data_IF_705724257239
#
_entry.id   IF_705724257239
#
_cell.length_a   1.000
_cell.length_b   1.000
_cell.length_c   1.000
_cell.angle_alpha   90.00
_cell.angle_beta   90.00
_cell.angle_gamma   90.00
#
_symmetry.space_group_name_H-M   'P 1'
#
loop_
_entity.id
_entity.type
_entity.pdbx_description
1 polymer ?
#
# COMPACT_ATOMS: atom_id res chain seq x y z
N UNK A 1 4.59 23.51 -14.17
CA UNK A 1 3.73 25.09 -13.25
C UNK A 1 2.20 23.97 -12.72
N UNK A 2 1.07 23.23 -13.58
CA UNK A 2 0.15 22.12 -13.17
C UNK A 2 0.68 21.18 -12.56
N UNK A 3 1.51 20.04 -13.19
CA UNK A 3 2.02 19.13 -13.11
C UNK A 3 2.91 18.93 -11.87
N UNK A 4 3.60 20.32 -10.91
CA UNK A 4 4.40 20.57 -10.27
C UNK A 4 3.52 20.56 -8.92
N UNK A 5 2.53 21.86 -9.12
CA UNK A 5 1.35 21.89 -8.25
C UNK A 5 0.71 20.82 -7.87
N UNK A 6 0.46 19.83 -8.68
CA UNK A 6 -0.11 18.43 -8.59
C UNK A 6 0.51 17.76 -7.36
N UNK A 7 1.88 17.21 -7.78
CA UNK A 7 2.91 16.63 -7.08
C UNK A 7 3.06 17.31 -5.82
N UNK A 8 2.79 18.62 -5.52
CA UNK A 8 3.25 18.66 -4.40
C UNK A 8 1.61 19.07 -2.99
N UNK A 9 0.94 18.99 -3.99
CA UNK A 9 -0.37 18.74 -3.53
C UNK A 9 -0.80 17.70 -3.27
N UNK A 10 -0.30 16.21 -3.84
CA UNK A 10 -0.45 15.54 -3.35
C UNK A 10 0.91 14.73 -2.33
N UNK A 11 1.59 15.45 -2.36
CA UNK A 11 2.87 15.11 -1.34
C UNK A 11 2.14 15.63 0.23
N UNK A 12 1.67 16.84 0.18
CA UNK A 12 0.94 17.71 1.51
C UNK A 12 -0.17 16.60 1.62
N UNK A 13 -1.01 16.52 0.78
CA UNK A 13 -1.96 15.99 1.03
C UNK A 13 -1.78 14.31 2.13
N UNK A 14 -0.70 13.03 1.74
CA UNK A 14 -0.45 12.51 2.47
C UNK A 14 0.69 12.40 3.38
N UNK A 15 1.73 14.04 3.28
CA UNK A 15 1.83 14.09 4.60
C UNK A 15 1.11 15.25 5.71
N UNK A 16 -0.30 15.61 5.31
CA UNK A 16 -0.84 16.68 6.08
C UNK A 16 -0.95 15.98 7.16
N UNK A 17 -1.66 14.54 7.52
CA UNK A 17 -2.01 13.74 8.71
C UNK A 17 -0.68 13.89 9.87
N UNK A 18 0.92 13.60 9.28
CA UNK A 18 2.58 13.62 9.90
C UNK A 18 2.51 14.68 10.15
N UNK A 19 1.98 15.88 9.53
CA UNK A 19 2.29 17.59 10.23
C UNK A 19 1.46 17.54 11.30
N UNK A 20 -0.13 17.41 11.07
CA UNK A 20 -1.18 17.58 12.09
C UNK A 20 -1.18 16.69 13.43
N UNK A 21 -0.46 15.40 13.42
CA UNK A 21 0.25 15.05 14.69
C UNK A 21 1.25 15.30 14.78
N UNK A 22 2.31 15.62 14.35
CA UNK A 22 3.38 16.36 15.11
C UNK A 22 3.16 18.08 15.40
N UNK A 23 2.47 18.63 15.38
CA UNK A 23 1.98 19.85 15.29
C UNK A 23 1.22 19.67 17.24
N UNK A 24 0.46 18.93 17.02
CA UNK A 24 -0.45 18.52 17.88
C UNK A 24 0.23 17.73 18.91
N UNK A 25 1.24 16.74 19.16
CA UNK A 25 1.77 16.23 20.43
C UNK A 25 3.07 16.81 20.51
N UNK A 26 3.75 18.05 19.64
CA UNK A 26 4.37 19.01 20.42
C UNK A 26 3.69 19.96 21.44
N UNK A 27 2.07 20.28 21.15
CA UNK A 27 1.39 21.67 21.68
C UNK A 27 1.01 20.82 23.22
N UNK A 28 0.32 19.65 22.77
CA UNK A 28 -0.44 19.16 23.79
C UNK A 28 -0.61 17.57 24.18
N UNK A 29 0.74 16.95 23.77
CA UNK A 29 0.80 15.43 23.66
C UNK A 29 0.30 14.92 22.89
N UNK A 30 0.52 13.03 23.50
CA UNK A 30 0.27 12.59 22.66
C UNK A 30 -1.34 12.39 22.06
N UNK A 31 -2.16 12.09 23.12
CA UNK A 31 -3.54 11.61 23.00
C UNK A 31 -4.43 12.88 22.25
N UNK A 32 -4.12 13.76 22.42
CA UNK A 32 -4.37 15.58 21.22
C UNK A 32 -3.86 14.84 19.82
N UNK A 33 -2.81 14.69 19.67
CA UNK A 33 -2.40 14.71 18.92
C UNK A 33 -2.85 13.33 17.96
N UNK A 34 -3.69 12.33 18.50
CA UNK A 34 -3.68 11.01 17.88
C UNK A 34 -5.60 11.74 17.49
N UNK A 35 -6.13 11.71 18.53
CA UNK A 35 -7.49 12.53 17.92
C UNK A 35 -7.52 13.69 16.65
N UNK A 36 -6.42 14.59 16.81
CA UNK A 36 -6.83 16.08 15.92
C UNK A 36 -6.22 15.25 14.08
N UNK A 37 -5.13 14.34 14.48
CA UNK A 37 -5.06 12.96 13.41
C UNK A 37 -6.22 12.21 12.93
N UNK A 38 -6.86 12.09 13.90
CA UNK A 38 -8.29 10.90 13.33
C UNK A 38 -8.84 11.54 13.10
N UNK A 39 -9.31 13.18 12.93
CA UNK A 39 -10.82 13.82 13.02
C UNK A 39 -9.71 14.48 11.63
N UNK A 40 -8.85 14.69 11.64
CA UNK A 40 -8.19 15.08 9.97
C UNK A 40 -8.39 14.23 9.00
N UNK A 41 -7.95 12.83 9.25
CA UNK A 41 -8.08 12.14 8.58
C UNK A 41 -9.63 11.42 8.04
N UNK A 42 -10.72 11.54 8.56
CA UNK A 42 -12.23 11.27 8.62
C UNK A 42 -12.50 12.87 7.79
N UNK A 43 -12.38 14.13 8.18
CA UNK A 43 -12.34 15.33 7.48
C UNK A 43 -11.70 14.84 5.87
N UNK A 44 -10.59 14.45 5.80
CA UNK A 44 -10.45 13.84 4.23
C UNK A 44 -11.11 12.96 3.70
N UNK A 45 -11.28 11.90 4.60
CA UNK A 45 -12.30 10.85 4.08
C UNK A 45 -13.63 11.41 3.76
N UNK A 46 -14.36 12.08 4.28
CA UNK A 46 -15.76 12.64 4.40
C UNK A 46 -15.40 14.04 3.00
N UNK A 47 -14.37 14.56 2.99
CA UNK A 47 -14.47 15.72 1.42
C UNK A 47 -14.12 14.32 -0.17
N UNK A 48 -13.21 13.94 0.48
CA UNK A 48 -13.29 12.69 -0.86
C UNK A 48 -14.45 12.17 -1.45
N UNK A 49 -15.46 11.63 0.36
CA UNK A 49 -16.73 11.17 -0.40
C UNK A 49 -17.85 12.57 -1.00
N UNK A 50 -17.50 13.97 -0.21
CA UNK A 50 -18.64 14.67 -0.85
C UNK A 50 -18.06 14.80 -2.29
N UNK A 51 -16.86 15.01 -2.59
CA UNK A 51 -16.21 15.15 -4.02
C UNK A 51 -16.41 13.93 -5.22
N UNK A 52 -17.11 12.87 -4.87
CA UNK A 52 -17.77 11.65 -5.64
C UNK A 52 -16.72 10.81 -6.24
N UNK A 53 -15.85 11.26 -5.50
CA UNK A 53 -14.30 9.88 -6.15
C UNK A 53 -14.53 8.42 -5.77
N UNK A 54 -13.97 7.37 -6.61
CA UNK A 54 -14.15 6.61 -6.34
C UNK A 54 -13.65 5.77 -4.85
N UNK A 55 -14.38 5.88 -4.03
CA UNK A 55 -13.66 5.09 -3.15
C UNK A 55 -12.88 3.35 -3.35
N UNK A 56 -11.86 2.84 -3.70
CA UNK A 56 -11.41 1.67 -3.61
C UNK A 56 -10.88 0.77 -3.00
N UNK A 57 -10.80 -0.69 -2.86
CA UNK A 57 -11.42 -1.33 -1.77
C UNK A 57 -9.97 -1.34 -1.00
N UNK A 58 -8.66 -0.83 -1.56
CA UNK A 58 -7.88 -0.39 -0.70
C UNK A 58 -7.74 0.44 0.39
N UNK A 59 -8.14 1.87 0.05
CA UNK A 59 -8.59 2.90 0.78
C UNK A 59 -9.66 1.93 2.04
N UNK A 60 -10.65 1.09 1.65
CA UNK A 60 -11.58 1.09 2.53
C UNK A 60 -10.74 0.27 3.83
N UNK A 61 -10.23 -1.13 3.46
CA UNK A 61 -9.01 -1.61 4.35
C UNK A 61 -7.56 -1.07 5.14
N UNK A 62 -7.54 0.12 4.40
CA UNK A 62 -6.39 1.07 5.19
C UNK A 62 -7.53 2.07 5.90
N UNK A 63 -8.51 2.93 5.67
CA UNK A 63 -9.12 3.81 6.49
C UNK A 63 -9.74 2.65 7.69
N UNK A 64 -10.82 1.56 7.36
CA UNK A 64 -10.85 0.62 8.72
C UNK A 64 -9.55 -0.28 9.59
N UNK A 65 -8.40 -0.47 9.06
CA UNK A 65 -7.22 -0.79 9.76
C UNK A 65 -6.91 0.21 10.59
N UNK A 66 -6.49 1.74 10.12
CA UNK A 66 -6.20 3.02 10.98
C UNK A 66 -7.11 3.18 12.10
N UNK A 67 -8.23 3.05 11.55
CA UNK A 67 -8.89 3.90 12.24
C UNK A 67 -9.64 2.65 13.85
N UNK A 68 -9.29 1.69 13.20
CA UNK A 68 -10.02 0.11 14.33
C UNK A 68 -8.67 0.16 15.10
N UNK A 69 -7.50 0.21 14.32
CA UNK A 69 -6.06 0.43 15.54
C UNK A 69 -5.90 1.59 16.46
N UNK A 70 -5.92 2.57 15.80
CA UNK A 70 -6.23 3.93 16.80
C UNK A 70 -7.39 3.62 17.38
N UNK A 71 -8.72 3.57 17.90
CA UNK A 71 -9.45 3.22 18.33
C UNK A 71 -8.98 2.40 19.63
N UNK A 72 -8.24 1.27 19.36
CA UNK A 72 -7.18 0.50 20.01
C UNK A 72 -6.61 1.33 21.19
N UNK A 73 -5.73 1.88 20.51
CA UNK A 73 -4.67 2.38 20.93
C UNK A 73 -5.56 3.53 22.33
N UNK A 74 -6.17 3.92 21.44
CA UNK A 74 -6.86 5.11 22.53
C UNK A 74 -7.52 4.47 23.75
N UNK A 75 -8.05 3.14 23.66
CA UNK A 75 -8.43 2.74 25.12
C UNK A 75 -7.26 2.17 25.83
N UNK A 76 -6.11 1.57 25.53
CA UNK A 76 -5.11 1.27 26.06
C UNK A 76 -4.22 2.62 26.11
N UNK A 77 -3.98 3.81 26.31
CA UNK A 77 -3.47 4.51 26.34
C UNK A 77 -1.64 4.68 26.15
N UNK A 78 -1.24 4.32 24.94
CA UNK A 78 -0.17 3.82 24.46
C UNK A 78 0.05 3.75 22.97
N UNK A 79 0.03 4.11 22.04
CA UNK A 79 0.56 3.74 20.87
C UNK A 79 1.06 3.01 20.03
N UNK A 80 1.04 1.61 20.99
CA UNK A 80 1.81 0.55 20.34
C UNK A 80 1.42 0.28 19.32
N UNK A 81 -0.10 0.00 19.19
CA UNK A 81 -0.84 -1.08 17.62
C UNK A 81 -0.94 -0.14 16.77
N UNK A 82 -0.60 1.25 16.72
CA UNK A 82 -0.24 2.36 15.62
C UNK A 82 1.48 1.91 15.02
N UNK A 83 2.32 1.46 16.06
CA UNK A 83 3.57 1.56 15.44
C UNK A 83 3.24 0.30 14.65
N UNK A 84 2.70 -0.86 14.81
CA UNK A 84 2.29 -2.17 14.45
C UNK A 84 1.86 -2.28 13.37
N UNK A 85 1.00 -1.21 12.73
CA UNK A 85 -0.30 -0.80 11.63
C UNK A 85 0.66 -1.04 10.51
N UNK A 86 1.37 -0.57 10.29
CA UNK A 86 2.21 -0.37 8.47
C UNK A 86 2.82 -2.34 8.80
N UNK A 87 2.78 -2.72 9.82
CA UNK A 87 3.60 -4.16 9.54
C UNK A 87 2.23 -4.87 9.16
N UNK A 88 1.27 -4.86 10.71
CA UNK A 88 0.07 -5.71 10.21
C UNK A 88 -0.82 -5.50 8.52
N UNK A 89 -0.52 -4.44 8.48
CA UNK A 89 -1.32 -4.20 6.92
C UNK A 89 -0.61 -4.82 5.64
N UNK A 90 0.56 -4.53 5.78
CA UNK A 90 1.60 -5.16 5.16
C UNK A 90 1.55 -6.84 5.25
N UNK A 91 1.62 -7.55 6.32
CA UNK A 91 1.14 -8.75 6.77
C UNK A 91 0.05 -9.21 5.74
N UNK A 92 -1.25 -8.84 6.13
CA UNK A 92 -2.47 -8.56 5.46
C UNK A 92 -2.69 -9.16 4.28
N UNK A 93 -1.98 -7.66 3.57
CA UNK A 93 -1.66 -7.79 1.21
C UNK A 93 -0.95 -8.97 1.58
N UNK A 94 0.24 -9.37 1.92
CA UNK A 94 1.06 -10.29 1.67
C UNK A 94 0.20 -11.56 1.44
N UNK A 95 -0.42 -11.94 2.85
CA UNK A 95 -1.49 -13.17 2.78
C UNK A 95 -2.55 -12.84 1.85
N UNK A 96 -2.96 -11.65 1.40
CA UNK A 96 -4.29 -11.61 0.64
C UNK A 96 -3.38 -11.78 -0.91
N UNK A 97 -2.50 -11.86 -1.50
CA UNK A 97 -1.69 -11.90 -2.44
C UNK A 97 -1.62 -13.30 -3.13
N UNK A 98 -1.29 -13.86 -2.07
CA UNK A 98 -0.69 -15.30 -1.82
C UNK A 98 -1.66 -16.27 -1.46
N UNK A 99 -3.36 -15.85 -1.60
CA UNK A 99 -4.36 -16.61 -1.70
C UNK A 99 -4.92 -16.11 -2.67
N UNK A 100 -4.49 -14.89 -3.52
CA UNK A 100 -4.62 -14.81 -4.90
C UNK A 100 -4.28 -15.51 -5.84
N UNK A 101 -2.90 -15.92 -5.38
CA UNK A 101 -1.83 -16.57 -6.45
C UNK A 101 -2.25 -18.15 -6.48
N UNK A 102 -2.77 -18.80 -5.35
CA UNK A 102 -3.06 -20.16 -5.31
C UNK A 102 -4.72 -20.57 -5.63
N UNK A 103 -5.31 -19.30 -5.47
CA UNK A 103 -6.58 -19.38 -6.42
C UNK A 103 -6.84 -18.83 -7.63
N UNK A 104 -5.89 -18.25 -8.39
CA UNK A 104 -5.43 -18.18 -9.75
C UNK A 104 -5.39 -16.47 -9.64
N UNK A 105 -4.91 -16.06 -11.14
CA UNK A 105 -4.93 -14.72 -11.44
C UNK A 105 -6.27 -14.48 -12.26
N UNK A 106 -6.73 -15.04 -12.58
CA UNK A 106 -8.02 -15.10 -13.43
C UNK A 106 -8.71 -13.52 -13.24
N UNK A 107 -9.01 -13.41 -12.13
CA UNK A 107 -9.88 -12.10 -12.20
C UNK A 107 -8.68 -10.74 -12.67
N UNK A 108 -7.63 -10.89 -12.44
CA UNK A 108 -6.68 -9.88 -12.59
C UNK A 108 -6.49 -9.82 -14.30
N UNK A 109 -6.33 -10.84 -14.85
CA UNK A 109 -6.09 -10.88 -16.13
C UNK A 109 -7.75 -10.74 -17.19
N UNK A 110 -8.55 -10.96 -16.56
CA UNK A 110 -10.01 -10.48 -16.93
C UNK A 110 -9.86 -8.84 -17.54
N UNK A 111 -9.61 -8.31 -16.28
CA UNK A 111 -9.62 -6.92 -15.74
C UNK A 111 -8.58 -6.31 -16.98
N UNK A 112 -7.74 -7.48 -16.78
CA UNK A 112 -6.30 -6.48 -17.77
C UNK A 112 -6.61 -6.84 -19.13
N UNK A 113 -7.32 -8.07 -20.07
CA UNK A 113 -7.86 -7.76 -21.32
C UNK A 113 -8.82 -6.94 -21.33
N UNK A 114 -9.39 -6.45 -20.75
CA UNK A 114 -10.62 -5.82 -20.29
C UNK A 114 -10.51 -4.13 -21.11
N UNK A 115 -9.08 -3.95 -20.05
CA UNK A 115 -8.73 -2.89 -20.05
C UNK A 115 -7.96 -2.79 -21.42
N UNK A 116 -7.20 -3.92 -21.69
CA UNK A 116 -5.82 -4.04 -23.20
C UNK A 116 -6.56 -5.49 -23.96
N UNK A 117 -7.58 -5.23 -24.61
CA UNK A 117 -7.84 -6.48 -25.41
C UNK A 117 -6.64 -6.87 -26.58
N UNK A 118 -5.61 -5.87 -26.51
CA UNK A 118 -4.39 -6.47 -27.72
C UNK A 118 -3.32 -7.26 -26.51
N UNK A 119 -3.69 -7.28 -25.31
CA UNK A 119 -2.46 -7.86 -24.47
C UNK A 119 -2.47 -9.37 -24.77
N UNK A 120 -3.54 -10.06 -25.53
CA UNK A 120 -3.46 -11.36 -25.33
C UNK A 120 -2.60 -11.65 -27.05
N UNK A 121 -2.46 -10.70 -28.06
CA UNK A 121 -2.03 -11.10 -28.96
C UNK A 121 -0.26 -10.98 -28.77
N UNK A 122 -0.09 -10.37 -27.65
CA UNK A 122 1.43 -9.49 -27.84
C UNK A 122 2.07 -10.34 -26.27
N UNK A 123 1.31 -11.57 -25.87
CA UNK A 123 2.30 -12.49 -24.93
C UNK A 123 1.49 -13.91 -25.77
N UNK A 124 3.06 -14.22 -25.82
CA UNK A 124 3.03 -15.54 -25.88
C UNK A 124 2.51 -16.45 -25.32
N UNK A 125 1.88 -17.62 -25.88
CA UNK A 125 0.89 -18.56 -25.17
C UNK A 125 -0.55 -17.93 -24.77
N UNK A 126 -1.00 -16.73 -25.27
CA UNK A 126 -2.03 -15.93 -25.22
C UNK A 126 -2.16 -15.82 -23.62
N UNK A 127 -3.75 -16.38 -23.01
CA UNK A 127 -4.22 -16.46 -21.50
C UNK A 127 -3.62 -17.24 -20.61
N UNK A 128 -3.23 -18.57 -21.50
CA UNK A 128 -1.86 -18.90 -20.45
C UNK A 128 -0.70 -18.66 -19.96
N UNK A 129 -0.29 -17.43 -21.04
CA UNK A 129 1.51 -17.31 -20.78
C UNK A 129 1.17 -16.07 -20.10
N UNK A 130 -0.24 -15.56 -20.10
CA UNK A 130 -0.65 -14.14 -19.12
C UNK A 130 -0.92 -14.48 -17.76
N UNK A 131 -1.51 -15.64 -17.10
CA UNK A 131 -2.01 -16.14 -16.26
C UNK A 131 -0.69 -15.89 -15.63
N UNK A 132 0.38 -16.93 -16.45
CA UNK A 132 1.64 -17.53 -15.65
C UNK A 132 2.48 -16.21 -15.15
N UNK A 133 2.34 -14.55 -16.33
CA UNK A 133 3.65 -14.33 -15.99
C UNK A 133 2.87 -13.27 -15.11
N UNK A 134 1.22 -13.21 -14.30
CA UNK A 134 0.33 -12.66 -13.14
C UNK A 134 0.73 -13.44 -12.13
N UNK A 135 0.80 -14.97 -11.88
CA UNK A 135 1.54 -15.44 -10.75
C UNK A 135 2.82 -15.33 -10.47
N UNK A 136 3.84 -15.32 -10.87
CA UNK A 136 5.18 -14.11 -11.42
C UNK A 136 5.15 -13.20 -10.65
N UNK A 137 3.81 -12.14 -11.18
CA UNK A 137 4.31 -10.65 -10.34
C UNK A 137 3.66 -10.79 -8.64
N UNK A 138 2.29 -11.61 -8.94
CA UNK A 138 1.73 -11.52 -7.70
C UNK A 138 2.89 -12.41 -6.52
N UNK A 139 3.57 -13.46 -7.01
CA UNK A 139 4.76 -13.94 -6.25
C UNK A 139 5.93 -12.72 -5.76
N UNK A 140 6.42 -11.65 -6.72
CA UNK A 140 6.90 -10.53 -6.40
C UNK A 140 6.37 -9.64 -5.18
N UNK A 141 5.05 -9.76 -5.50
CA UNK A 141 4.23 -8.38 -4.67
C UNK A 141 4.35 -9.46 -2.84
N UNK A 142 4.07 -10.54 -3.20
CA UNK A 142 4.09 -10.99 -1.77
C UNK A 142 5.13 -10.68 -1.29
N UNK A 143 6.23 -11.35 -1.89
CA UNK A 143 7.55 -11.14 -0.84
C UNK A 143 7.65 -9.70 -0.78
N UNK A 144 7.47 -8.67 -1.80
CA UNK A 144 7.48 -7.66 -1.01
C UNK A 144 6.72 -6.86 -0.15
N UNK A 145 5.38 -7.58 0.40
CA UNK A 145 4.59 -7.29 0.92
C UNK A 145 5.37 -7.99 1.86
N UNK A 146 5.83 -8.88 2.59
CA UNK A 146 6.46 -9.96 3.39
C UNK A 146 7.83 -9.29 4.11
N UNK A 147 8.41 -8.89 3.02
CA UNK A 147 9.77 -8.03 3.43
C UNK A 147 9.67 -6.88 4.09
N UNK A 148 7.96 -5.80 3.54
CA UNK A 148 8.42 -5.15 3.97
C UNK A 148 7.56 -4.84 5.56
N UNK A 149 6.82 -5.94 5.79
CA UNK A 149 5.89 -6.22 6.83
C UNK A 149 7.19 -6.30 8.24
N UNK A 150 8.02 -6.82 8.02
CA UNK A 150 8.98 -7.44 8.35
C UNK A 150 9.85 -6.17 9.22
N UNK A 151 10.20 -5.40 8.32
CA UNK A 151 10.70 -4.39 8.10
C UNK A 151 10.08 -3.73 8.68
N UNK A 152 8.90 -3.33 9.15
CA UNK A 152 8.14 -2.14 9.70
C UNK A 152 7.62 -2.87 11.17
N UNK A 153 7.82 -4.21 11.51
CA UNK A 153 7.96 -4.98 12.75
C UNK A 153 9.26 -4.57 13.34
N UNK A 154 10.42 -4.37 12.61
CA UNK A 154 11.49 -3.83 13.34
C UNK A 154 11.76 -2.78 13.42
N UNK A 155 11.12 -2.12 12.70
CA UNK A 155 10.86 -0.18 13.15
C UNK A 155 10.31 -0.12 14.31
N UNK A 156 9.12 -1.14 14.01
CA UNK A 156 8.21 -0.25 15.96
C UNK A 156 8.70 -1.06 17.11
N UNK A 157 9.18 -2.15 16.73
CA UNK A 157 10.13 -2.75 17.80
C UNK A 157 11.13 -2.26 18.60
N UNK A 158 11.97 -0.98 17.81
CA UNK A 158 13.20 -0.33 18.08
C UNK A 158 13.01 1.64 18.01
N UNK A 159 12.04 2.05 17.56
CA UNK A 159 11.97 3.61 17.50
C UNK A 159 11.03 3.74 17.88
N UNK A 160 10.68 4.97 18.37
CA UNK A 160 9.59 5.69 18.97
C UNK A 160 8.63 5.89 17.92
N UNK A 161 6.99 6.22 17.77
CA UNK A 161 6.36 6.20 17.35
C UNK A 161 6.38 7.50 16.26
N UNK A 162 6.91 8.31 16.57
CA UNK A 162 7.29 9.72 15.61
C UNK A 162 8.46 9.30 14.62
N UNK A 163 9.62 8.51 15.05
CA UNK A 163 10.53 7.84 13.92
C UNK A 163 10.19 7.05 13.12
N UNK A 164 9.58 6.00 13.65
CA UNK A 164 8.84 4.70 12.89
C UNK A 164 7.62 5.79 11.92
N UNK A 165 6.65 6.74 12.08
CA UNK A 165 6.02 7.74 11.09
C UNK A 165 6.80 8.17 10.27
N UNK A 166 8.06 9.44 10.40
CA UNK A 166 9.16 9.53 9.95
C UNK A 166 9.77 8.97 8.67
N UNK A 167 9.94 7.31 9.09
CA UNK A 167 11.11 6.64 8.44
C UNK A 167 9.47 6.00 7.11
N UNK A 168 8.48 5.73 7.69
CA UNK A 168 7.64 5.45 6.76
C UNK A 168 7.09 6.54 5.71
N UNK A 169 7.25 7.91 6.28
CA UNK A 169 6.68 8.72 5.17
C UNK A 169 7.68 9.19 4.25
N UNK A 170 9.18 9.05 4.72
CA UNK A 170 10.14 8.66 3.70
C UNK A 170 9.93 7.49 2.61
N UNK A 171 10.49 6.57 3.01
CA UNK A 171 10.41 4.79 3.09
C UNK A 171 8.96 4.54 2.29
N UNK A 172 7.70 4.63 2.57
CA UNK A 172 6.58 4.00 2.38
C UNK A 172 6.16 4.67 0.71
N UNK A 173 6.61 5.91 0.38
CA UNK A 173 6.34 6.54 -0.84
C UNK A 173 7.08 6.10 -1.61
N UNK A 174 7.93 5.59 -1.44
CA UNK A 174 9.87 5.34 -1.94
C UNK A 174 9.56 3.55 -2.66
N UNK A 175 8.58 3.03 -1.85
CA UNK A 175 9.03 1.44 -2.11
C UNK A 175 8.06 1.12 -3.10
N UNK A 176 6.93 2.13 -3.41
CA UNK A 176 5.66 1.53 -4.70
C UNK A 176 5.88 2.25 -5.53
N UNK A 177 6.26 3.45 -6.13
CA UNK A 177 7.11 3.68 -7.39
C UNK A 177 8.12 2.67 -7.91
N UNK A 178 8.97 2.67 -7.53
CA UNK A 178 10.07 1.91 -7.86
C UNK A 178 9.62 0.41 -8.20
N UNK A 179 8.88 -0.19 -7.22
CA UNK A 179 8.23 -1.66 -7.46
C UNK A 179 7.49 -1.71 -8.87
N UNK A 180 6.58 -0.55 -9.00
CA UNK A 180 6.12 -0.91 -10.15
C UNK A 180 7.00 -0.61 -11.26
N UNK A 181 7.82 0.30 -10.99
CA UNK A 181 8.52 0.68 -12.16
C UNK A 181 9.33 -0.98 -12.74
N UNK A 182 9.85 -1.80 -11.38
CA UNK A 182 10.62 -3.05 -11.60
C UNK A 182 10.05 -3.83 -12.40
N UNK A 183 8.38 -3.96 -11.86
CA UNK A 183 7.30 -4.75 -12.55
C UNK A 183 7.13 -4.62 -14.13
N UNK A 184 7.32 -3.32 -14.50
CA UNK A 184 6.85 -2.60 -16.18
C UNK A 184 8.39 -2.84 -16.89
N UNK A 185 9.64 -2.68 -15.73
CA UNK A 185 11.14 -3.13 -16.59
C UNK A 185 11.34 -4.47 -16.80
N UNK A 186 10.83 -5.34 -15.97
CA UNK A 186 11.62 -6.57 -15.68
C UNK A 186 10.44 -7.68 -16.34
N UNK A 187 9.25 -7.04 -16.93
CA UNK A 187 7.80 -8.06 -16.66
C UNK A 187 8.53 -8.73 -18.56
N UNK A 188 9.16 -8.20 -19.11
CA UNK A 188 9.60 -8.79 -20.40
C UNK A 188 10.69 -9.70 -20.42
N UNK A 189 11.90 -9.97 -19.61
CA UNK A 189 12.81 -10.79 -18.78
C UNK A 189 12.17 -11.84 -18.02
N UNK A 190 11.03 -11.15 -17.19
CA UNK A 190 10.53 -12.14 -16.27
C UNK A 190 9.47 -13.60 -16.82
N UNK A 191 9.11 -12.85 -17.78
CA UNK A 191 8.18 -13.58 -19.24
C UNK A 191 9.17 -14.86 -19.78
N UNK A 192 10.68 -13.99 -20.33
CA UNK A 192 11.17 -14.96 -20.55
C UNK A 192 12.26 -16.18 -19.33
N UNK A 193 12.15 -15.50 -18.39
CA UNK A 193 13.04 -16.26 -16.94
C UNK A 193 11.81 -17.80 -16.63
N UNK A 194 11.07 -16.93 -16.56
CA UNK A 194 9.42 -18.17 -16.32
C UNK A 194 9.32 -19.33 -17.56
N UNK A 195 9.51 -18.55 -18.56
CA UNK A 195 9.59 -19.84 -19.82
C UNK A 195 10.94 -21.01 -19.42
N UNK A 196 11.79 -20.43 -19.61
CA UNK A 196 12.94 -21.19 -19.49
C UNK A 196 12.91 -22.55 -17.95
N UNK A 197 11.77 -21.98 -17.36
CA UNK A 197 11.41 -22.85 -16.05
C UNK A 197 10.69 -23.56 -16.53
N UNK A 198 9.52 -23.58 -17.33
CA UNK A 198 8.08 -24.02 -17.80
C UNK A 198 7.02 -23.81 -16.95
N UNK A 199 7.26 -22.72 -16.02
CA UNK A 199 6.36 -22.12 -15.59
C UNK A 199 5.01 -21.10 -15.98
N UNK A 200 5.46 -21.04 -17.59
CA UNK A 200 4.48 -20.03 -18.24
C UNK A 200 4.99 -20.41 -20.22
#
# INVERSE_FOLDING_TARGET
MRRILGVVGAILANVGPLVVFYAFDWAWGLKPAIVACAVFSIGEVLWRLHRKEPITFLFKVTATTTVGLGVVDMFLANPTFFSYEASITNAAFGVWFAWLMVKGPGPFVDEMVRQRPDVLEKIEGGREGLEGLMRVLLAIVVVYHVVTAGAYLWIAAHYTVEEAVGIRAIFGNVSLIPFLGAVYLFLNPLHGWAKRRGWV
#
